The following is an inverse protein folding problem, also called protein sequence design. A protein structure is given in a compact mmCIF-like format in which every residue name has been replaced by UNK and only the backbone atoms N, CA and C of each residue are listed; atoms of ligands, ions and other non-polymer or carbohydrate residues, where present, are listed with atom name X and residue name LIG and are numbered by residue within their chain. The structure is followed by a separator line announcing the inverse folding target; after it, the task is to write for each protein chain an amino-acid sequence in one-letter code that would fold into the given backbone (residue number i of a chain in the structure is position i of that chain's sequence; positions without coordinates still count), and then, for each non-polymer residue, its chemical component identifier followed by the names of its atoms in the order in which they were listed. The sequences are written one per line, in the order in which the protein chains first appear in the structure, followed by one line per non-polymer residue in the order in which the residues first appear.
data_IF_027635998864
#
_entry.id   IF_027635998864
#
_cell.length_a   1.000
_cell.length_b   1.000
_cell.length_c   1.000
_cell.angle_alpha   90.00
_cell.angle_beta   90.00
_cell.angle_gamma   90.00
#
_symmetry.space_group_name_H-M   'P 1'
#
loop_
_entity.id
_entity.type
_entity.pdbx_description
1 polymer ?
#
# COMPACT_ATOMS: atom_id res chain seq x y z
N UNK A 1 31.90 77.36 22.27
CA UNK A 1 31.32 75.76 22.13
C UNK A 1 31.72 75.25 23.98
N UNK A 2 30.31 74.95 24.11
CA UNK A 2 29.84 74.93 25.95
C UNK A 2 30.32 73.26 25.49
N UNK A 3 31.27 73.04 26.67
CA UNK A 3 31.82 72.04 26.89
C UNK A 3 30.33 70.95 28.02
N UNK A 4 29.83 69.88 27.55
CA UNK A 4 29.06 69.31 28.11
C UNK A 4 29.61 68.52 29.35
N UNK A 5 29.44 69.15 30.52
CA UNK A 5 29.69 68.41 31.78
C UNK A 5 30.04 67.00 31.50
N UNK A 6 30.52 66.27 32.35
CA UNK A 6 31.32 64.78 32.21
C UNK A 6 29.89 63.85 32.84
N UNK A 7 29.21 64.63 34.03
CA UNK A 7 28.16 63.93 34.65
C UNK A 7 27.17 63.87 33.68
N UNK A 8 27.10 64.83 32.69
CA UNK A 8 25.37 64.87 31.67
C UNK A 8 26.02 63.77 30.67
N UNK A 9 27.18 63.57 30.00
CA UNK A 9 27.60 62.51 29.00
C UNK A 9 27.75 61.19 29.77
N UNK A 10 28.09 60.82 30.94
CA UNK A 10 27.77 59.80 31.80
C UNK A 10 26.38 59.51 31.43
N UNK A 11 25.55 60.05 31.98
CA UNK A 11 23.98 60.09 32.09
C UNK A 11 23.35 59.88 30.98
N UNK A 12 23.72 60.29 29.60
CA UNK A 12 23.34 60.16 28.23
C UNK A 12 23.84 58.74 27.57
N UNK A 13 25.07 58.20 28.14
CA UNK A 13 25.66 56.97 27.83
C UNK A 13 24.77 55.73 28.43
N UNK A 14 24.45 56.47 29.90
CA UNK A 14 23.45 55.51 30.64
C UNK A 14 22.26 55.01 29.99
N UNK A 15 21.42 56.60 29.72
CA UNK A 15 19.91 56.57 28.98
C UNK A 15 20.46 55.43 27.93
N UNK A 16 21.11 55.80 26.71
CA UNK A 16 21.44 55.12 25.52
C UNK A 16 21.87 53.30 25.80
N UNK A 17 22.77 53.17 26.68
CA UNK A 17 22.96 51.77 27.11
C UNK A 17 21.55 51.02 28.00
N UNK A 18 20.67 51.64 28.30
CA UNK A 18 19.20 50.90 28.51
C UNK A 18 18.55 50.73 27.47
N UNK A 19 18.47 51.93 26.73
CA UNK A 19 17.34 51.73 25.47
C UNK A 19 18.16 50.68 24.16
N UNK A 20 19.35 50.34 24.31
CA UNK A 20 19.82 49.02 23.65
C UNK A 20 19.55 47.98 24.21
N UNK A 21 19.93 48.30 25.44
CA UNK A 21 19.65 46.88 26.26
C UNK A 21 18.36 45.82 25.70
N UNK A 22 17.18 47.57 26.25
CA UNK A 22 15.82 47.16 26.13
C UNK A 22 15.59 46.86 24.54
N UNK A 23 16.13 47.07 23.48
CA UNK A 23 15.81 46.58 22.22
C UNK A 23 16.84 45.38 21.81
N UNK A 24 17.68 44.99 22.43
CA UNK A 24 18.27 43.64 22.14
C UNK A 24 17.56 42.46 22.98
N UNK A 25 16.99 42.82 24.05
CA UNK A 25 16.17 42.26 24.76
C UNK A 25 14.74 42.08 23.92
N UNK A 26 14.70 42.71 23.16
CA UNK A 26 13.16 42.90 22.30
C UNK A 26 13.10 41.94 21.25
N UNK A 27 14.44 41.99 20.30
CA UNK A 27 14.83 41.27 19.39
C UNK A 27 15.55 39.66 19.36
N UNK A 28 15.74 39.69 20.96
CA UNK A 28 16.27 38.32 21.41
C UNK A 28 14.67 37.33 21.97
N UNK A 29 14.11 38.26 22.38
CA UNK A 29 12.46 37.84 22.63
C UNK A 29 11.33 37.54 21.09
N UNK A 30 11.86 38.27 20.07
CA UNK A 30 11.30 37.96 18.95
C UNK A 30 11.53 36.50 17.83
N UNK A 31 13.34 36.46 18.28
CA UNK A 31 13.81 35.29 18.00
C UNK A 31 13.40 34.10 18.48
N UNK A 32 13.90 34.31 19.84
CA UNK A 32 13.37 33.29 20.25
C UNK A 32 11.66 32.28 20.10
N UNK A 33 10.88 33.55 19.59
CA UNK A 33 9.57 33.02 19.68
C UNK A 33 9.57 32.14 18.03
N UNK A 34 10.24 33.19 17.08
CA UNK A 34 10.37 32.82 16.10
C UNK A 34 10.86 31.22 16.29
N UNK A 35 12.27 31.04 16.45
CA UNK A 35 12.65 29.38 16.38
C UNK A 35 11.66 28.55 17.04
N UNK A 36 10.95 29.26 18.15
CA UNK A 36 9.88 28.18 18.84
C UNK A 36 8.48 27.85 18.21
N UNK A 37 8.36 28.79 17.07
CA UNK A 37 7.45 28.70 15.93
C UNK A 37 7.48 27.75 14.77
N UNK A 38 9.01 27.56 14.43
CA UNK A 38 9.63 27.22 13.39
C UNK A 38 9.97 25.69 14.27
N UNK A 39 9.93 25.41 15.15
CA UNK A 39 10.54 23.85 16.28
C UNK A 39 8.65 23.15 15.95
N UNK A 40 7.90 23.81 16.34
CA UNK A 40 6.73 23.34 16.42
C UNK A 40 6.20 23.23 15.45
N UNK A 41 6.36 23.95 14.02
CA UNK A 41 5.94 23.54 12.73
C UNK A 41 6.47 22.11 12.34
N UNK A 42 7.81 22.32 12.67
CA UNK A 42 8.76 21.24 12.32
C UNK A 42 8.03 19.85 13.04
N UNK A 43 8.02 20.15 13.90
CA UNK A 43 7.78 18.90 14.99
C UNK A 43 5.74 18.57 14.56
N UNK A 44 5.02 19.70 14.50
CA UNK A 44 3.70 19.58 13.82
C UNK A 44 4.03 18.25 12.60
N UNK A 45 4.77 18.64 11.50
CA UNK A 45 4.55 18.38 10.21
C UNK A 45 5.96 17.04 10.45
N UNK A 46 6.37 16.78 11.46
CA UNK A 46 6.87 15.37 11.87
C UNK A 46 5.73 14.68 12.15
N UNK A 47 5.24 14.83 12.97
CA UNK A 47 3.75 14.31 13.68
C UNK A 47 2.40 13.77 11.89
N UNK A 48 2.29 14.87 11.74
CA UNK A 48 1.28 14.41 10.87
C UNK A 48 2.18 13.99 9.12
N UNK A 49 3.29 13.75 9.10
CA UNK A 49 3.98 12.69 8.16
C UNK A 49 3.75 11.31 8.90
N UNK A 50 4.38 11.00 10.27
CA UNK A 50 3.87 9.42 11.14
C UNK A 50 2.67 9.75 11.00
N UNK A 51 1.64 10.42 11.12
CA UNK A 51 0.52 10.08 11.33
C UNK A 51 -0.30 9.52 9.96
N UNK A 52 0.17 10.17 9.06
CA UNK A 52 0.01 9.91 7.41
C UNK A 52 0.59 8.50 7.23
N UNK A 53 1.57 7.99 7.67
CA UNK A 53 2.41 6.82 7.43
C UNK A 53 1.55 5.85 8.17
N UNK A 54 1.18 5.99 9.70
CA UNK A 54 0.29 5.24 10.21
C UNK A 54 -0.92 4.76 9.41
N UNK A 55 -1.69 5.92 8.86
CA UNK A 55 -3.06 5.56 8.39
C UNK A 55 -2.95 5.05 7.05
N UNK A 56 -1.88 4.84 6.49
CA UNK A 56 -1.88 4.06 5.22
C UNK A 56 -1.17 2.97 5.10
N UNK A 57 -0.41 2.93 6.30
CA UNK A 57 0.43 1.85 6.12
C UNK A 57 0.22 0.73 6.89
N UNK A 58 -0.48 0.53 7.97
CA UNK A 58 -1.64 -0.36 8.96
C UNK A 58 -2.67 -0.95 8.23
N UNK A 59 -3.35 -0.24 7.64
CA UNK A 59 -4.30 -1.25 6.67
C UNK A 59 -4.01 -1.83 5.78
N UNK A 60 -2.71 -1.55 4.88
CA UNK A 60 -2.05 -2.38 3.60
C UNK A 60 -1.34 -3.27 4.39
N UNK A 61 -0.35 -3.19 5.64
CA UNK A 61 0.03 -4.51 6.37
C UNK A 61 -0.58 -5.59 6.35
N UNK A 62 -1.92 -5.03 7.04
CA UNK A 62 -3.36 -6.31 7.35
C UNK A 62 -3.70 -7.05 5.94
N UNK A 63 -4.00 -6.17 4.88
CA UNK A 63 -3.65 -6.60 3.68
C UNK A 63 -2.86 -7.99 2.92
N UNK A 64 -1.40 -7.04 3.17
CA UNK A 64 -0.55 -7.71 2.92
C UNK A 64 -0.25 -9.25 4.10
N UNK A 65 -0.53 -9.43 5.14
CA UNK A 65 -0.88 -10.77 5.99
C UNK A 65 -2.31 -11.36 5.52
N UNK A 66 -3.00 -11.40 4.80
CA UNK A 66 -4.02 -11.91 4.76
C UNK A 66 -4.24 -12.50 3.41
N UNK A 67 -2.95 -11.57 2.53
CA UNK A 67 -2.52 -12.09 1.28
C UNK A 67 -1.67 -12.95 1.37
N UNK A 68 -0.57 -12.79 2.08
CA UNK A 68 0.50 -13.95 2.70
C UNK A 68 -0.07 -15.12 2.89
N UNK A 69 -1.06 -15.34 4.06
CA UNK A 69 -1.84 -16.41 4.12
C UNK A 69 -2.64 -16.65 3.12
N UNK A 70 -3.18 -16.20 2.28
CA UNK A 70 -4.26 -16.60 1.05
C UNK A 70 -2.90 -17.72 -0.14
N UNK A 71 -1.67 -16.83 -0.31
CA UNK A 71 -0.88 -17.28 -1.49
C UNK A 71 -0.14 -18.73 -0.83
N UNK A 72 -0.09 -19.25 0.76
CA UNK A 72 0.75 -20.32 1.06
C UNK A 72 -0.40 -21.00 1.31
N UNK A 73 -1.70 -20.53 1.41
CA UNK A 73 -2.62 -21.66 1.57
C UNK A 73 -2.89 -21.91 0.05
N UNK A 74 -3.27 -21.58 -0.99
CA UNK A 74 -3.02 -21.56 -2.50
C UNK A 74 -1.79 -22.70 -2.95
N UNK A 75 -0.46 -22.67 -2.59
CA UNK A 75 0.39 -23.61 -2.76
C UNK A 75 0.22 -24.84 -2.03
N UNK A 76 0.08 -24.58 -0.79
CA UNK A 76 0.00 -25.97 0.30
C UNK A 76 -0.54 -26.97 -0.28
N UNK A 77 -2.16 -26.05 -1.28
CA UNK A 77 -3.22 -27.42 -1.56
C UNK A 77 -3.72 -27.48 -3.09
N UNK A 78 -2.22 -27.42 -3.99
CA UNK A 78 -2.02 -27.50 -5.36
C UNK A 78 -2.91 -28.58 -5.71
N UNK A 79 -2.90 -29.97 -4.84
CA UNK A 79 -2.90 -31.27 -5.30
C UNK A 79 -4.48 -31.40 -5.02
N UNK A 80 -5.46 -30.44 -4.55
CA UNK A 80 -7.09 -30.81 -4.24
C UNK A 80 -7.40 -29.67 -5.44
N UNK A 81 -8.91 -30.34 -5.23
CA UNK A 81 -9.45 -29.66 -6.44
C UNK A 81 -10.46 -28.17 -6.02
N UNK A 82 -10.35 -28.04 -5.15
CA UNK A 82 -11.19 -26.44 -4.44
C UNK A 82 -11.14 -25.38 -5.23
N UNK A 83 -9.66 -25.07 -6.18
CA UNK A 83 -10.23 -23.85 -7.22
C UNK A 83 -10.84 -24.32 -8.59
N UNK A 84 -11.38 -25.86 -8.89
CA UNK A 84 -12.04 -25.71 -9.83
C UNK A 84 -12.98 -24.87 -10.48
N UNK A 85 -12.85 -24.36 -11.77
CA UNK A 85 -13.78 -23.64 -12.55
C UNK A 85 -15.15 -23.35 -12.23
N UNK A 86 -15.63 -25.02 -12.27
CA UNK A 86 -17.04 -25.39 -11.81
C UNK A 86 -17.63 -24.23 -10.65
N UNK A 87 -16.45 -24.10 -9.56
CA UNK A 87 -16.55 -23.51 -8.43
C UNK A 87 -17.12 -21.52 -8.67
N UNK A 88 -16.63 -21.31 -9.59
CA UNK A 88 -16.43 -19.86 -9.90
C UNK A 88 -17.84 -19.65 -10.83
N UNK A 89 -18.02 -20.60 -11.68
CA UNK A 89 -19.11 -20.82 -12.43
C UNK A 89 -20.53 -20.51 -11.84
N UNK A 90 -20.33 -21.65 -10.47
CA UNK A 90 -21.64 -21.66 -9.71
C UNK A 90 -22.02 -20.51 -8.93
N UNK A 91 -20.72 -19.38 -8.43
CA UNK A 91 -20.76 -18.36 -8.11
C UNK A 91 -21.57 -17.31 -8.74
N UNK A 92 -21.22 -17.57 -10.41
CA UNK A 92 -21.57 -16.77 -10.80
C UNK A 92 -22.99 -16.25 -11.53
N UNK A 93 -23.24 -18.05 -11.21
CA UNK A 93 -24.71 -18.28 -11.40
C UNK A 93 -25.61 -17.99 -10.49
N UNK A 94 -25.25 -17.55 -9.49
CA UNK A 94 -25.75 -16.91 -8.11
C UNK A 94 -25.95 -18.35 -6.87
N UNK A 95 -25.36 -19.60 -7.46
CA UNK A 95 -25.55 -20.45 -6.84
C UNK A 95 -24.12 -21.18 -6.10
N UNK A 96 -24.31 -22.10 -5.04
CA UNK A 96 -22.41 -22.52 -4.19
C UNK A 96 -22.80 -22.19 -3.07
N UNK A 97 -21.78 -21.35 -2.95
CA UNK A 97 -21.06 -20.47 -1.87
C UNK A 97 -22.32 -19.12 -1.46
N UNK A 98 -22.83 -18.70 -2.87
CA UNK A 98 -24.01 -18.19 -2.50
C UNK A 98 -25.00 -18.30 -1.89
N UNK A 99 -25.34 -19.55 -1.58
CA UNK A 99 -26.85 -20.07 -1.39
C UNK A 99 -26.46 -20.89 -0.10
N UNK A 100 -25.17 -21.54 0.12
CA UNK A 100 -24.80 -22.15 1.53
C UNK A 100 -23.13 -22.09 1.33
N UNK A 101 -23.08 -21.30 2.56
CA UNK A 101 -21.75 -20.99 3.37
C UNK A 101 -20.48 -22.33 2.82
N UNK A 102 -21.46 -23.54 3.44
CA UNK A 102 -20.35 -24.49 3.72
C UNK A 102 -20.21 -25.27 2.12
N UNK A 103 -20.43 -24.91 0.94
CA UNK A 103 -20.55 -25.13 -0.31
C UNK A 103 -18.96 -24.17 -0.74
N UNK A 104 -17.98 -25.22 -1.59
CA UNK A 104 -16.97 -24.52 -2.44
C UNK A 104 -16.95 -23.43 -3.18
N UNK A 105 -16.27 -22.85 -3.43
CA UNK A 105 -15.89 -21.40 -3.80
C UNK A 105 -16.01 -19.86 -3.13
N UNK A 106 -15.78 -19.82 -2.34
CA UNK A 106 -15.24 -19.19 -1.02
C UNK A 106 -14.40 -18.18 -1.34
N UNK A 107 -13.56 -19.57 -1.12
CA UNK A 107 -11.68 -19.62 -1.32
C UNK A 107 -11.74 -18.29 -2.31
N UNK A 108 -11.82 -18.46 -3.98
CA UNK A 108 -11.70 -17.97 -4.84
C UNK A 108 -12.06 -16.35 -4.79
N UNK A 109 -13.42 -16.20 -4.31
CA UNK A 109 -13.81 -15.51 -4.62
C UNK A 109 -13.38 -14.11 -3.29
N UNK A 110 -13.06 -14.79 -2.00
CA UNK A 110 -12.56 -13.77 -1.18
C UNK A 110 -10.89 -13.52 -1.52
N UNK A 111 -10.45 -14.56 -2.27
CA UNK A 111 -9.08 -14.32 -3.04
C UNK A 111 -8.86 -13.25 -3.85
N UNK A 112 -9.93 -12.70 -4.73
CA UNK A 112 -9.85 -11.90 -5.69
C UNK A 112 -10.44 -10.78 -5.00
N UNK A 113 -11.51 -10.39 -3.74
CA UNK A 113 -11.72 -9.06 -3.13
C UNK A 113 -10.07 -9.30 -2.70
N UNK A 114 -9.81 -9.74 -1.76
CA UNK A 114 -7.81 -9.40 -1.01
C UNK A 114 -7.10 -8.49 -2.01
N UNK A 115 -7.10 -9.32 -3.65
CA UNK A 115 -6.35 -8.76 -4.25
C UNK A 115 -6.87 -7.25 -4.71
N UNK A 116 -8.07 -7.27 -5.14
CA UNK A 116 -8.76 -6.06 -5.41
C UNK A 116 -8.45 -4.80 -4.03
N UNK A 117 -8.76 -5.21 -3.19
CA UNK A 117 -8.50 -4.28 -1.70
C UNK A 117 -6.94 -3.90 -1.36
N UNK A 118 -5.93 -4.27 -2.09
CA UNK A 118 -4.61 -4.56 -2.40
C UNK A 118 -4.85 -3.48 -3.26
N UNK A 119 -5.14 -3.18 -4.72
CA UNK A 119 -5.33 -2.34 -5.55
C UNK A 119 -6.12 -0.96 -5.41
N UNK A 120 -7.10 -1.26 -4.33
CA UNK A 120 -8.10 0.16 -3.48
C UNK A 120 -6.73 0.47 -2.98
N UNK A 121 -6.27 0.10 -1.37
CA UNK A 121 -4.95 0.28 -0.68
C UNK A 121 -4.28 1.11 -1.32
N UNK A 122 -3.49 0.55 -2.68
CA UNK A 122 -2.58 1.13 -3.52
C UNK A 122 -3.07 2.35 -3.86
N UNK A 123 -3.71 2.64 -4.80
CA UNK A 123 -4.40 3.71 -5.05
C UNK A 123 -4.74 4.66 -4.12
N UNK A 124 -5.54 4.48 -2.97
CA UNK A 124 -5.76 5.67 -1.91
C UNK A 124 -4.44 6.02 -1.23
N UNK A 125 -3.24 5.48 -1.35
CA UNK A 125 -1.89 5.79 -0.81
C UNK A 125 -1.05 7.00 -1.65
N UNK A 126 -1.27 6.33 -3.73
CA UNK A 126 -1.45 7.15 -4.40
C UNK A 126 -2.33 8.52 -4.37
N UNK A 127 -3.20 8.73 -3.89
CA UNK A 127 -4.29 9.55 -3.46
C UNK A 127 -4.00 10.39 -2.21
N UNK A 128 -3.18 9.96 -1.18
CA UNK A 128 -3.21 10.30 0.03
C UNK A 128 -4.55 10.79 0.52
N UNK A 129 -4.96 9.95 -0.10
CA UNK A 129 -6.71 9.49 1.08
C UNK A 129 -6.81 8.77 2.34
N UNK A 130 -7.57 8.95 3.31
CA UNK A 130 -7.81 8.34 4.51
C UNK A 130 -9.12 7.08 4.09
N UNK A 131 -8.44 6.05 4.47
CA UNK A 131 -8.92 4.86 3.89
C UNK A 131 -9.48 3.91 6.04
N UNK A 132 -9.23 4.69 7.19
CA UNK A 132 -9.31 4.39 8.26
C UNK A 132 -10.43 5.14 8.79
N UNK A 133 -11.08 6.28 8.39
CA UNK A 133 -12.10 6.45 8.98
C UNK A 133 -13.63 6.30 8.71
N UNK A 134 -13.85 5.29 9.64
CA UNK A 134 -15.10 4.27 9.85
C UNK A 134 -15.80 5.71 10.41
N UNK A 135 -17.12 6.44 9.25
CA UNK A 135 -18.39 6.58 9.58
C UNK A 135 -19.21 5.63 10.66
N UNK A 136 -18.82 5.39 11.63
CA UNK A 136 -20.02 4.90 12.36
C UNK A 136 -20.28 5.95 13.41
N UNK A 137 -21.82 5.71 13.73
CA UNK A 137 -22.91 7.09 13.84
C UNK A 137 -21.72 7.49 15.66
N UNK A 138 -21.18 8.56 15.42
CA UNK A 138 -20.64 9.26 16.63
C UNK A 138 -22.03 9.69 17.56
N UNK A 139 -22.76 9.30 18.09
CA UNK A 139 -23.67 9.59 19.29
C UNK A 139 -23.08 9.60 20.95
N UNK A 140 -21.46 9.24 20.91
CA UNK A 140 -21.12 8.99 22.01
C UNK A 140 -19.52 9.62 22.03
N UNK A 141 -18.92 10.05 21.18
CA UNK A 141 -17.51 10.85 21.24
C UNK A 141 -17.97 12.13 21.00
N UNK A 142 -18.99 12.92 21.14
CA UNK A 142 -19.15 14.35 21.47
C UNK A 142 -18.92 15.05 22.16
N UNK A 143 -18.04 15.34 22.77
CA UNK A 143 -17.40 16.24 24.02
C UNK A 143 -15.91 16.81 23.60
N UNK A 144 -15.06 16.13 22.88
CA UNK A 144 -13.43 16.86 23.23
C UNK A 144 -12.91 17.45 22.08
N UNK A 145 -13.24 16.91 20.88
CA UNK A 145 -12.59 17.42 19.05
C UNK A 145 -13.06 18.63 18.74
N UNK A 146 -14.71 19.18 19.25
CA UNK A 146 -14.79 20.14 18.41
C UNK A 146 -14.27 21.53 18.66
N UNK A 147 -13.54 22.06 19.43
CA UNK A 147 -13.00 23.08 20.45
C UNK A 147 -11.68 23.52 19.83
N UNK A 148 -10.96 22.71 19.65
CA UNK A 148 -9.84 22.66 18.85
C UNK A 148 -9.46 22.99 17.19
N UNK A 149 -10.55 22.09 16.87
CA UNK A 149 -10.36 22.34 14.87
C UNK A 149 -11.21 23.24 14.71
N UNK A 150 -11.84 23.82 15.09
CA UNK A 150 -12.13 25.51 14.89
C UNK A 150 -11.42 26.63 15.01
N UNK A 151 -10.49 26.64 15.22
CA UNK A 151 -9.64 28.01 16.07
C UNK A 151 -8.19 27.95 14.43
N UNK A 152 -7.87 26.23 14.42
CA UNK A 152 -6.96 25.86 13.28
C UNK A 152 -7.22 25.89 11.23
N UNK A 153 -8.65 25.83 11.05
CA UNK A 153 -8.50 26.18 10.03
C UNK A 153 -9.20 27.19 9.43
N UNK A 154 -8.85 28.70 9.99
CA UNK A 154 -9.46 29.96 9.92
C UNK A 154 -7.96 30.80 9.77
N UNK A 155 -6.88 30.38 9.78
CA UNK A 155 -5.56 31.24 10.09
C UNK A 155 -4.87 30.86 9.14
N UNK A 156 -4.67 29.22 8.14
CA UNK A 156 -3.73 29.08 7.30
C UNK A 156 -4.74 28.32 6.02
N UNK A 157 -4.38 29.74 5.40
CA UNK A 157 -4.82 29.11 3.75
C UNK A 157 -4.54 28.24 3.08
N UNK A 158 -4.53 26.90 3.37
CA UNK A 158 -3.94 25.62 2.96
C UNK A 158 -3.96 25.49 1.33
N UNK A 159 -3.83 26.14 0.47
CA UNK A 159 -3.37 25.79 -1.00
C UNK A 159 -2.12 24.90 -0.86
N UNK A 160 -1.53 23.85 -1.14
CA UNK A 160 -0.83 23.36 -1.11
C UNK A 160 -1.23 21.37 -0.81
N UNK A 161 -1.50 21.28 -2.10
CA UNK A 161 -1.46 19.63 -2.50
C UNK A 161 0.09 19.22 -2.83
N UNK A 162 0.67 18.92 -1.79
CA UNK A 162 1.66 18.67 -2.06
C UNK A 162 2.21 16.80 -1.78
N UNK A 163 2.08 16.79 -3.11
CA UNK A 163 2.12 15.00 -3.28
C UNK A 163 3.03 14.68 -2.73
N UNK A 164 3.61 14.26 -1.16
CA UNK A 164 4.33 13.44 -0.49
C UNK A 164 4.62 11.87 -0.50
N UNK A 165 3.87 11.17 -1.30
CA UNK A 165 4.28 10.30 -1.69
C UNK A 165 4.94 10.25 -2.68
N UNK A 166 6.47 9.95 -2.34
CA UNK A 166 7.21 8.73 -3.68
C UNK A 166 6.43 7.34 -2.96
N UNK A 167 5.99 7.04 -4.34
CA UNK A 167 5.35 5.89 -4.67
C UNK A 167 6.29 4.30 -4.29
N UNK A 168 5.92 3.88 -3.32
CA UNK A 168 7.17 2.72 -2.61
C UNK A 168 7.68 1.97 -3.59
N UNK A 169 8.90 1.85 -4.16
CA UNK A 169 9.25 0.58 -4.66
C UNK A 169 8.27 -0.64 -4.85
N UNK A 170 8.42 -1.08 -3.34
CA UNK A 170 8.02 -2.50 -3.42
C UNK A 170 6.52 -2.48 -3.52
N UNK A 171 5.70 -1.68 -3.27
CA UNK A 171 4.16 -1.70 -3.32
C UNK A 171 3.84 -2.06 -5.24
N UNK A 172 5.15 -1.31 -5.90
CA UNK A 172 5.09 -1.49 -7.37
C UNK A 172 5.55 -2.68 -8.01
N UNK A 173 6.24 -3.18 -7.33
CA UNK A 173 6.97 -4.47 -7.44
C UNK A 173 5.89 -5.38 -7.30
N UNK A 174 5.30 -5.58 -6.47
CA UNK A 174 4.24 -6.16 -6.10
C UNK A 174 2.75 -6.39 -6.89
N UNK A 175 2.65 -4.40 -8.00
CA UNK A 175 1.82 -4.47 -8.92
C UNK A 175 1.91 -5.13 -9.99
N UNK A 176 3.49 -5.06 -9.90
CA UNK A 176 4.31 -5.11 -11.16
C UNK A 176 4.51 -6.97 -11.44
N UNK A 177 4.51 -7.77 -10.75
CA UNK A 177 4.09 -9.55 -10.61
C UNK A 177 2.74 -9.75 -11.15
N UNK A 178 1.75 -8.86 -11.28
CA UNK A 178 0.43 -9.11 -11.79
C UNK A 178 -0.12 -8.43 -13.34
N UNK A 179 1.40 -7.97 -13.86
CA UNK A 179 1.10 -7.26 -15.22
C UNK A 179 2.21 -8.19 -16.05
N UNK A 180 3.31 -8.98 -15.66
CA UNK A 180 4.61 -9.12 -16.43
C UNK A 180 4.68 -10.74 -16.28
N UNK A 181 4.60 -11.50 -17.90
CA UNK A 181 4.23 -12.58 -18.58
C UNK A 181 5.58 -13.20 -18.33
N UNK A 182 7.07 -12.11 -18.71
CA UNK A 182 8.18 -12.59 -19.02
C UNK A 182 8.75 -13.01 -17.58
N UNK A 183 8.20 -12.61 -16.57
CA UNK A 183 9.57 -13.16 -15.26
C UNK A 183 10.22 -14.01 -15.24
N UNK A 184 9.42 -15.36 -15.96
CA UNK A 184 9.80 -16.98 -15.80
C UNK A 184 10.25 -17.10 -17.06
N UNK A 185 10.75 -15.77 -17.98
CA UNK A 185 11.19 -16.80 -19.60
C UNK A 185 12.37 -17.20 -19.65
N UNK A 186 13.37 -17.12 -18.92
CA UNK A 186 14.35 -17.27 -19.15
C UNK A 186 14.55 -18.89 -18.33
N UNK A 187 14.49 -18.80 -17.24
CA UNK A 187 13.66 -20.13 -16.48
C UNK A 187 13.30 -21.12 -17.46
N UNK A 188 11.80 -20.79 -17.77
CA UNK A 188 11.08 -21.61 -18.73
C UNK A 188 11.54 -22.04 -19.86
N UNK A 189 13.14 -21.71 -20.52
CA UNK A 189 13.72 -22.05 -21.72
C UNK A 189 14.39 -22.89 -21.42
N UNK A 190 15.01 -23.21 -19.68
CA UNK A 190 15.80 -24.04 -19.79
C UNK A 190 14.49 -25.66 -18.82
N UNK A 191 13.44 -25.15 -18.49
CA UNK A 191 12.83 -26.08 -18.42
C UNK A 191 12.06 -26.86 -19.34
N UNK A 192 11.98 -26.66 -20.47
CA UNK A 192 11.11 -27.97 -21.51
C UNK A 192 10.05 -26.99 -21.20
N UNK A 193 9.38 -26.24 -20.66
CA UNK A 193 8.03 -25.65 -20.57
C UNK A 193 8.10 -24.93 -21.74
N UNK A 194 6.24 -25.26 -22.80
CA UNK A 194 6.41 -25.03 -23.75
C UNK A 194 5.08 -24.70 -23.71
N UNK A 195 4.84 -22.91 -24.11
CA UNK A 195 3.66 -22.39 -23.70
C UNK A 195 3.02 -23.08 -22.89
N UNK A 196 3.43 -22.49 -21.32
CA UNK A 196 2.78 -22.68 -20.13
C UNK A 196 1.71 -21.93 -20.01
N UNK A 197 0.82 -22.96 -19.39
CA UNK A 197 -0.70 -21.77 -18.79
C UNK A 197 0.37 -20.77 -17.81
N UNK A 198 -0.17 -19.86 -18.03
CA UNK A 198 0.08 -18.43 -17.17
C UNK A 198 -1.52 -17.63 -16.80
N UNK A 199 -1.19 -16.48 -16.26
CA UNK A 199 -2.40 -15.99 -16.00
C UNK A 199 -2.19 -14.72 -17.08
N UNK A 200 -3.02 -13.80 -17.30
CA UNK A 200 -3.22 -13.38 -18.18
C UNK A 200 -2.71 -11.97 -17.92
N UNK A 201 -2.04 -11.10 -18.65
CA UNK A 201 -1.33 -9.67 -18.08
C UNK A 201 -2.60 -8.78 -17.69
N UNK A 202 -2.24 -8.44 -16.13
CA UNK A 202 -3.10 -7.80 -15.61
C UNK A 202 -2.54 -5.76 -15.49
N UNK A 203 -2.82 -5.23 -16.77
CA UNK A 203 -2.84 -3.86 -17.38
C UNK A 203 -2.71 -2.92 -15.91
N UNK A 204 -1.76 -1.81 -15.79
CA UNK A 204 -1.82 -0.59 -14.89
C UNK A 204 -2.64 -0.09 -14.94
N UNK A 205 -3.80 0.30 -16.18
CA UNK A 205 -4.84 0.46 -16.64
C UNK A 205 -5.90 -0.33 -15.93
N UNK A 206 -5.94 -1.63 -15.94
CA UNK A 206 -6.81 -2.29 -14.75
C UNK A 206 -6.28 -2.44 -13.26
N UNK A 207 -5.65 -2.13 -13.37
CA UNK A 207 -5.25 -2.38 -12.04
C UNK A 207 -5.56 -0.59 -11.33
N UNK A 208 -5.32 0.15 -11.81
CA UNK A 208 -6.09 1.39 -11.37
C UNK A 208 -7.80 1.23 -11.38
N UNK A 209 -7.93 1.05 -12.50
CA UNK A 209 -9.75 1.20 -12.51
C UNK A 209 -10.49 0.06 -11.54
N UNK A 210 -9.46 -1.12 -10.60
CA UNK A 210 -10.03 -2.24 -9.95
C UNK A 210 -9.70 -1.34 -8.81
N UNK A 211 -8.82 -0.46 -8.57
CA UNK A 211 -8.55 0.39 -6.89
C UNK A 211 -9.65 1.71 -7.35
N UNK A 212 -9.92 2.37 -8.38
CA UNK A 212 -10.89 2.99 -8.28
C UNK A 212 -12.22 2.70 -7.50
N UNK A 213 -12.71 1.53 -8.76
CA UNK A 213 -13.65 0.82 -7.91
C UNK A 213 -14.30 0.30 -6.58
N UNK A 214 -12.99 -0.06 -6.10
CA UNK A 214 -13.05 -0.31 -4.77
C UNK A 214 -12.59 0.67 -3.59
N UNK A 215 -12.68 1.57 -3.74
CA UNK A 215 -12.74 2.87 -3.27
C UNK A 215 -13.92 3.30 -2.82
N UNK A 216 -14.51 3.41 -2.11
CA UNK A 216 -15.94 4.68 -1.59
C UNK A 216 -15.78 5.41 -0.99
N UNK A 217 -16.40 7.23 -1.48
CA UNK A 217 -16.04 8.16 -0.65
C UNK A 217 -17.12 8.28 0.52
N UNK A 218 -16.32 8.73 1.14
CA UNK A 218 -17.08 8.82 2.75
C UNK A 218 -16.68 10.52 3.25
N UNK A 219 -17.48 11.38 2.36
CA UNK A 219 -17.42 12.55 2.53
C UNK A 219 -16.15 13.65 1.72
N UNK A 220 -15.98 14.37 2.32
CA UNK A 220 -14.84 15.11 1.16
C UNK A 220 -13.66 14.78 0.98
N UNK A 221 -12.77 14.45 2.34
CA UNK A 221 -11.69 13.78 2.48
C UNK A 221 -11.69 12.86 2.84
N UNK A 222 -12.65 11.77 3.16
CA UNK A 222 -12.01 10.21 3.17
C UNK A 222 -12.54 9.42 2.41
N UNK A 223 -11.78 8.58 2.13
CA UNK A 223 -12.53 7.10 1.39
C UNK A 223 -12.65 6.01 2.07
N UNK A 224 -13.01 4.70 1.95
CA UNK A 224 -12.99 3.36 2.53
C UNK A 224 -12.83 2.21 1.27
N UNK A 225 -11.97 1.78 1.59
CA UNK A 225 -11.86 0.35 0.70
C UNK A 225 -13.78 -0.71 1.01
N UNK A 226 -14.33 -0.80 0.10
CA UNK A 226 -15.53 -1.62 0.20
C UNK A 226 -15.01 -3.16 0.87
N UNK A 227 -16.00 -3.02 1.64
CA UNK A 227 -15.94 -4.26 2.64
C UNK A 227 -16.24 -5.61 1.61
N UNK A 228 -15.85 -6.94 2.12
CA UNK A 228 -16.34 -7.80 0.94
C UNK A 228 -17.67 -8.26 0.69
N UNK A 229 -18.22 -7.67 1.81
CA UNK A 229 -20.03 -7.91 1.09
C UNK A 229 -20.66 -7.37 0.28
N UNK A 230 -20.12 -5.67 0.30
CA UNK A 230 -20.22 -4.94 -1.06
C UNK A 230 -19.62 -5.56 -2.59
N UNK A 231 -18.53 -5.70 -2.04
CA UNK A 231 -17.89 -6.78 -3.05
C UNK A 231 -18.47 -7.73 -3.61
N UNK A 232 -18.47 -8.58 -3.00
CA UNK A 232 -19.48 -9.92 -3.45
C UNK A 232 -21.11 -9.65 -3.98
N UNK A 233 -21.95 -8.54 -2.99
CA UNK A 233 -22.93 -8.10 -3.73
C UNK A 233 -23.15 -7.50 -5.47
N UNK A 234 -21.51 -6.80 -5.95
CA UNK A 234 -21.71 -5.91 -6.82
C UNK A 234 -20.92 -7.33 -7.88
N UNK A 235 -20.60 -8.35 -7.33
CA UNK A 235 -19.65 -8.75 -8.47
C UNK A 235 -21.31 -9.91 -8.74
N UNK A 236 -21.41 -10.13 -8.00
CA UNK A 236 -22.65 -11.46 -8.49
C UNK A 236 -23.64 -10.53 -9.25
N UNK A 237 -24.34 -9.05 -8.94
CA UNK A 237 -25.07 -8.76 -9.61
C UNK A 237 -24.81 -7.79 -10.82
N UNK A 238 -23.60 -7.03 -10.88
CA UNK A 238 -23.16 -6.27 -11.77
C UNK A 238 -22.28 -7.14 -12.84
N UNK A 239 -22.83 -7.27 -14.20
CA UNK A 239 -21.97 -8.19 -14.73
C UNK A 239 -20.64 -7.22 -15.49
N UNK A 240 -20.77 -5.72 -15.09
CA UNK A 240 -19.55 -4.75 -16.08
C UNK A 240 -18.90 -4.93 -14.55
N UNK A 241 -19.48 -4.75 -13.36
CA UNK A 241 -18.43 -4.53 -12.56
C UNK A 241 -16.98 -6.15 -12.27
N UNK A 242 -17.98 -7.39 -12.65
CA UNK A 242 -17.46 -8.35 -12.46
C UNK A 242 -16.42 -8.76 -14.11
N UNK A 243 -16.29 -7.97 -14.52
CA UNK A 243 -15.76 -7.66 -16.02
C UNK A 243 -14.19 -7.25 -15.64
N UNK A 244 -13.72 -6.61 -14.57
CA UNK A 244 -12.61 -6.09 -14.46
C UNK A 244 -11.84 -6.98 -13.68
N UNK A 245 -12.53 -8.24 -12.99
CA UNK A 245 -11.83 -9.32 -12.20
C UNK A 245 -11.56 -10.39 -13.18
N UNK A 246 -12.03 -10.87 -14.45
CA UNK A 246 -11.86 -11.16 -15.16
C UNK A 246 -10.40 -12.27 -15.25
N UNK A 247 -9.68 -11.19 -15.70
CA UNK A 247 -8.08 -11.69 -15.30
C UNK A 247 -7.17 -11.38 -13.79
N UNK A 248 -7.90 -11.82 -13.03
CA UNK A 248 -7.52 -12.12 -11.83
C UNK A 248 -7.91 -13.26 -11.08
N UNK A 249 -9.43 -13.51 -11.47
CA UNK A 249 -10.20 -15.12 -11.92
C UNK A 249 -9.00 -16.01 -12.31
N UNK A 250 -8.57 -15.67 -13.82
CA UNK A 250 -7.94 -16.66 -14.54
C UNK A 250 -5.85 -16.89 -13.77
N UNK A 251 -5.89 -15.95 -12.66
CA UNK A 251 -4.95 -16.60 -11.79
C UNK A 251 -5.02 -17.69 -10.74
N UNK A 252 -6.56 -18.07 -10.41
CA UNK A 252 -6.75 -19.03 -9.88
C UNK A 252 -7.77 -20.09 -9.89
N UNK A 253 -8.25 -20.00 -11.52
CA UNK A 253 -8.88 -20.97 -11.99
C UNK A 253 -8.43 -22.02 -12.64
N UNK A 254 -8.87 -23.05 -11.94
CA UNK A 254 -8.23 -24.48 -12.16
C UNK A 254 -6.71 -24.61 -11.94
N UNK A 255 -6.30 -23.95 -11.11
CA UNK A 255 -4.96 -24.41 -10.31
C UNK A 255 -5.06 -25.31 -9.03
N UNK A 256 -5.34 -26.50 -9.23
CA UNK A 256 -5.43 -27.61 -8.75
C UNK A 256 -5.38 -28.67 -9.51
N UNK A 257 -5.54 -29.89 -8.81
CA UNK A 257 -4.77 -31.07 -9.17
C UNK A 257 -3.23 -31.26 -9.91
N UNK A 258 -2.63 -30.71 -9.18
CA UNK A 258 -1.08 -31.19 -9.28
C UNK A 258 -1.08 -32.37 -8.75
N UNK A 259 0.08 -33.04 -8.89
CA UNK A 259 0.71 -34.60 -8.83
C UNK A 259 1.06 -34.14 -6.67
N UNK A 260 1.11 -35.32 -6.24
CA UNK A 260 1.51 -35.00 -4.96
C UNK A 260 3.00 -35.36 -4.16
N UNK A 261 3.36 -35.42 -3.51
CA UNK A 261 4.79 -35.46 -3.14
C UNK A 261 5.88 -35.22 -4.55
N UNK A 262 5.67 -33.78 -4.93
CA UNK A 262 6.48 -33.47 -5.91
C UNK A 262 6.94 -32.19 -5.39
N UNK A 263 8.29 -31.51 -5.92
CA UNK A 263 8.93 -30.44 -6.22
C UNK A 263 8.06 -29.60 -6.79
N UNK A 264 7.80 -28.29 -6.66
CA UNK A 264 6.88 -27.35 -6.77
C UNK A 264 7.25 -27.08 -8.26
N UNK A 265 8.63 -26.98 -8.53
CA UNK A 265 8.85 -27.01 -10.07
C UNK A 265 8.61 -28.18 -10.78
N UNK A 266 8.86 -29.30 -10.51
CA UNK A 266 8.41 -30.38 -11.04
C UNK A 266 6.69 -30.63 -11.08
N UNK A 267 5.76 -30.24 -10.31
CA UNK A 267 5.06 -30.09 -10.33
C UNK A 267 4.22 -29.20 -11.53
N UNK A 268 5.07 -27.73 -11.65
CA UNK A 268 5.00 -27.08 -13.02
C UNK A 268 5.09 -27.52 -13.81
N UNK A 269 6.11 -28.08 -14.30
CA UNK A 269 6.60 -28.66 -15.40
C UNK A 269 6.01 -30.03 -15.64
N UNK A 270 5.37 -30.63 -15.14
CA UNK A 270 4.57 -31.96 -15.49
C UNK A 270 2.94 -31.45 -16.09
N UNK A 271 2.44 -30.13 -14.98
CA UNK A 271 1.18 -29.60 -15.55
C UNK A 271 1.54 -28.52 -16.39
N UNK A 272 2.52 -27.81 -17.07
CA UNK A 272 2.98 -26.66 -17.75
C UNK A 272 2.07 -25.65 -17.38
N UNK A 273 2.12 -25.23 -16.09
CA UNK A 273 1.59 -24.43 -15.62
C UNK A 273 2.42 -23.66 -14.53
N UNK A 274 2.67 -22.18 -14.87
CA UNK A 274 3.63 -21.42 -14.26
C UNK A 274 2.99 -20.39 -13.27
N UNK A 275 1.80 -20.29 -13.62
CA UNK A 275 1.04 -19.68 -12.12
C UNK A 275 0.96 -19.79 -10.68
N UNK A 276 1.58 -21.64 -10.00
CA UNK A 276 2.34 -21.42 -8.51
C UNK A 276 3.71 -20.75 -8.70
N UNK A 277 4.47 -20.62 -9.66
CA UNK A 277 5.89 -19.48 -9.17
C UNK A 277 5.39 -18.25 -9.76
N UNK A 278 4.48 -17.78 -10.00
CA UNK A 278 4.16 -16.65 -9.73
C UNK A 278 3.35 -16.36 -8.30
N UNK A 279 2.29 -17.32 -7.82
CA UNK A 279 2.42 -16.76 -6.94
C UNK A 279 3.28 -17.14 -5.69
N UNK A 280 4.28 -17.66 -5.57
CA UNK A 280 5.41 -17.98 -4.75
C UNK A 280 6.00 -16.50 -5.45
N UNK A 281 6.25 -15.76 -6.16
CA UNK A 281 6.90 -14.59 -6.44
C UNK A 281 6.26 -12.99 -5.65
N UNK A 282 4.66 -13.41 -6.08
CA UNK A 282 4.19 -12.23 -5.13
C UNK A 282 3.83 -12.66 -3.59
N UNK A 283 4.18 -13.67 -3.33
CA UNK A 283 4.08 -13.87 -2.06
C UNK A 283 5.39 -13.31 -0.94
N UNK A 284 6.57 -13.75 -1.76
CA UNK A 284 7.91 -12.72 -1.13
C UNK A 284 8.18 -11.85 -1.60
N UNK A 285 7.07 -10.55 -2.27
CA UNK A 285 7.25 -9.49 -2.60
C UNK A 285 6.52 -9.02 -1.83
N UNK A 286 4.80 -9.39 -1.14
CA UNK A 286 4.44 -9.61 -0.22
C UNK A 286 5.34 -9.34 1.13
N UNK A 287 5.90 -10.51 1.36
CA UNK A 287 6.82 -10.53 2.27
C UNK A 287 8.43 -9.57 2.66
N UNK A 288 8.64 -9.02 1.63
CA UNK A 288 9.53 -8.17 1.65
C UNK A 288 8.71 -6.40 2.39
N UNK A 289 7.94 -6.04 1.44
CA UNK A 289 6.84 -5.11 1.33
C UNK A 289 6.18 -5.07 3.24
N UNK A 290 5.48 -6.22 3.78
CA UNK A 290 5.53 -6.35 5.25
C UNK A 290 6.78 -6.14 5.50
N UNK A 291 7.93 -6.14 5.66
CA UNK A 291 8.73 -6.42 6.54
C UNK A 291 9.21 -4.75 6.60
N UNK A 292 8.82 -4.36 5.25
CA UNK A 292 9.54 -2.35 5.49
C UNK A 292 8.75 -2.08 5.65
N UNK A 293 7.40 -2.15 6.08
CA UNK A 293 6.52 -1.62 6.49
C UNK A 293 6.38 -1.44 7.81
N UNK A 294 6.79 -3.27 8.25
CA UNK A 294 7.42 -3.21 9.41
C UNK A 294 8.15 -2.56 10.20
N UNK A 295 9.41 -2.53 9.51
CA UNK A 295 10.70 -1.32 9.96
C UNK A 295 10.18 -0.01 10.33
N UNK A 296 9.25 0.40 9.19
CA UNK A 296 9.03 1.98 9.07
C UNK A 296 7.93 2.49 10.17
N UNK A 297 7.31 1.88 10.51
CA UNK A 297 6.63 1.68 11.64
C UNK A 297 6.98 1.35 13.23
N UNK A 298 8.54 1.20 13.25
CA UNK A 298 8.97 0.28 14.67
C UNK A 298 8.23 -0.72 15.32
N UNK A 299 7.52 -1.45 14.46
CA UNK A 299 7.11 -2.51 14.77
C UNK A 299 7.79 -3.60 15.39
N UNK A 300 9.05 -3.39 15.31
CA UNK A 300 9.80 -4.27 16.08
C UNK A 300 9.51 -4.23 17.72
N UNK A 301 9.69 -3.05 18.17
CA UNK A 301 9.24 -2.82 19.83
C UNK A 301 8.02 -3.43 19.96
N UNK A 302 6.57 -3.97 19.72
CA UNK A 302 5.84 -4.64 19.81
C UNK A 302 5.63 -6.38 19.11
N UNK A 303 6.94 -6.88 19.30
CA UNK A 303 7.30 -8.09 18.80
C UNK A 303 6.04 -8.72 17.37
N UNK A 304 6.01 -7.75 16.70
CA UNK A 304 5.12 -8.18 15.26
C UNK A 304 6.36 -8.58 14.24
N UNK A 305 6.76 -10.19 15.00
CA UNK A 305 7.11 -10.65 13.77
C UNK A 305 6.76 -10.52 12.27
N UNK A 306 7.29 -9.94 11.65
CA UNK A 306 7.07 -10.13 9.94
C UNK A 306 7.83 -11.75 9.99
N UNK A 307 6.96 -12.61 8.82
CA UNK A 307 7.40 -14.31 8.42
C UNK A 307 8.54 -13.38 7.82
N UNK A 308 9.61 -14.00 7.67
CA UNK A 308 10.86 -13.92 6.64
C UNK A 308 10.95 -14.38 5.18
N UNK A 309 11.03 -13.17 4.35
CA UNK A 309 10.49 -13.28 2.62
C UNK A 309 11.02 -14.71 2.42
N UNK A 310 12.30 -15.23 2.69
CA UNK A 310 13.26 -16.05 2.30
C UNK A 310 12.59 -17.31 2.66
N UNK A 311 11.50 -17.83 3.50
CA UNK A 311 11.12 -18.90 3.74
C UNK A 311 9.80 -19.10 2.59
N UNK A 312 9.53 -18.34 1.88
CA UNK A 312 8.85 -18.58 0.71
C UNK A 312 9.64 -19.33 -0.40
N UNK A 313 10.74 -19.07 -0.36
CA UNK A 313 11.86 -19.44 -1.42
C UNK A 313 12.40 -20.97 -1.02
N UNK A 314 12.10 -21.40 -0.28
CA UNK A 314 12.31 -22.76 0.51
C UNK A 314 12.15 -24.11 -0.60
N UNK A 315 13.02 -25.11 -0.65
CA UNK A 315 12.73 -26.10 -1.62
C UNK A 315 12.74 -25.54 -3.42
N UNK A 316 12.95 -24.06 -3.47
CA UNK A 316 13.07 -23.82 -5.12
C UNK A 316 14.61 -23.98 -4.95
N UNK A 317 15.12 -24.40 -6.41
CA UNK A 317 16.21 -24.22 -7.23
C UNK A 317 16.93 -22.24 -6.86
N UNK A 318 18.16 -22.29 -7.03
CA UNK A 318 19.21 -21.27 -7.11
C UNK A 318 18.55 -20.25 -8.39
N UNK A 319 18.37 -20.81 -9.59
CA UNK A 319 18.48 -20.33 -10.56
C UNK A 319 16.89 -19.54 -10.42
N UNK A 320 16.11 -20.12 -9.93
CA UNK A 320 14.80 -19.69 -9.49
C UNK A 320 14.81 -18.53 -8.45
N UNK A 321 15.20 -18.91 -7.20
CA UNK A 321 15.88 -18.32 -6.72
C UNK A 321 15.87 -16.50 -6.55
N UNK A 322 16.95 -16.57 -7.43
CA UNK A 322 18.15 -15.89 -8.49
C UNK A 322 17.05 -14.84 -8.98
N UNK A 323 16.01 -15.42 -9.98
CA UNK A 323 14.99 -14.98 -10.63
C UNK A 323 14.00 -14.12 -10.04
N UNK A 324 13.60 -14.63 -9.03
CA UNK A 324 12.29 -13.94 -7.96
C UNK A 324 13.12 -12.61 -7.00
N UNK A 325 14.25 -13.33 -6.52
CA UNK A 325 14.63 -12.21 -5.79
C UNK A 325 15.56 -10.49 -6.58
N UNK A 326 15.99 -11.37 -7.38
CA UNK A 326 16.45 -10.16 -8.37
C UNK A 326 15.61 -9.36 -9.65
N UNK A 327 14.64 -9.56 -9.10
CA UNK A 327 13.40 -9.21 -10.07
C UNK A 327 13.83 -7.53 -10.00
N UNK A 328 14.81 -7.89 -11.39
CA UNK A 328 14.72 -5.89 -11.62
C UNK A 328 13.51 -5.54 -12.48
N UNK A 329 13.18 -4.52 -12.09
CA UNK A 329 12.25 -3.59 -12.08
C UNK A 329 12.58 -2.54 -13.39
N UNK A 330 13.60 -3.15 -13.88
CA UNK A 330 14.61 -1.72 -14.86
C UNK A 330 13.67 -1.07 -16.22
N UNK A 331 12.48 -1.19 -15.97
CA UNK A 331 11.89 0.28 -16.57
C UNK A 331 11.34 0.80 -15.14
N UNK A 332 12.79 1.63 -14.38
CA UNK A 332 12.21 2.41 -13.61
C UNK A 332 11.80 4.19 -14.28
N UNK A 333 10.46 4.36 -13.96
CA UNK A 333 10.06 5.81 -13.05
C UNK A 333 10.22 7.00 -14.53
N UNK A 334 9.98 6.58 -16.01
CA UNK A 334 9.75 7.67 -17.24
C UNK A 334 8.25 7.67 -17.19
N UNK A 335 7.19 6.90 -16.78
CA UNK A 335 5.50 7.07 -16.95
C UNK A 335 4.71 7.25 -15.91
N UNK A 336 5.17 7.46 -14.76
CA UNK A 336 4.71 7.52 -13.25
C UNK A 336 4.80 9.22 -12.75
N UNK A 337 5.47 9.99 -13.84
CA UNK A 337 5.66 11.11 -12.77
C UNK A 337 5.21 12.41 -13.62
N UNK A 338 4.74 12.13 -14.95
CA UNK A 338 4.71 13.15 -15.92
C UNK A 338 5.38 13.89 -16.48
N UNK A 339 6.89 13.93 -16.07
CA UNK A 339 8.10 14.60 -16.19
C UNK A 339 8.62 14.08 -17.72
N UNK A 340 8.32 14.35 -18.70
CA UNK A 340 9.11 14.76 -19.85
C UNK A 340 10.15 15.29 -19.88
N UNK A 341 11.19 14.55 -19.63
CA UNK A 341 13.08 14.85 -19.92
C UNK A 341 12.73 14.68 -21.29
N UNK A 342 13.05 16.19 -21.52
CA UNK A 342 13.87 16.19 -22.99
C UNK A 342 15.31 15.67 -23.47
N UNK A 343 15.25 14.56 -23.53
CA UNK A 343 16.89 13.95 -24.05
C UNK A 343 17.32 14.94 -25.02
N UNK A 344 18.94 15.87 -24.57
CA UNK A 344 19.84 16.49 -25.57
C UNK A 344 20.82 15.44 -25.37
#
# INVERSE_FOLDING_TARGET
MKHLDKDTIIKLIAAFGVVLAAFIAGMLGLFAQWKIKQFDNTQNEKKEKENQKLKFYIPLLRCLYELDERFHNVIKNLETDWLHKEHLDSIKGGKGFAEDPNKKGYFIISSIYLIASFFGLSEAIKKGVDTTKFSYDRYKIKRFGYKIKRRLYKTFGAKQRFSIFQFDPEITKVCRLFQYEELFKDYMKEKSLVNPKDACKLHKHIQHSIGEMMLEKQGEESYRVKSFREFYDAYLNDEKFRFWFILIENLFVDLSNFEKDKSIEKKVEMKNDIRPLRIIAMQYWCRVLMKNIAAELDLAEFNLQTRPPEDVLNGLSKELKDVIVNYKSDRTETYLLGIKLNEH
#
